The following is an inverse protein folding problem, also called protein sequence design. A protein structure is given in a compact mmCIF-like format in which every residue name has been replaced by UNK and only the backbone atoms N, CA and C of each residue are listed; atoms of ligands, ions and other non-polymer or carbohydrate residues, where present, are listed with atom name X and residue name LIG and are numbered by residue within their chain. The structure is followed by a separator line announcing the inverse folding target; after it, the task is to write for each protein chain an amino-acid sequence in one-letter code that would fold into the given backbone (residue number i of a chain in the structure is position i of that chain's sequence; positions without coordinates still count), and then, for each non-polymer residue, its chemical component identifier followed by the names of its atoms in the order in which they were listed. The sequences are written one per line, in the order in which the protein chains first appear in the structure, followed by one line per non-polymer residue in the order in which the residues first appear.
data_IF_373367936537
#
_entry.id   IF_373367936537
#
_cell.length_a   1.000
_cell.length_b   1.000
_cell.length_c   1.000
_cell.angle_alpha   90.00
_cell.angle_beta   90.00
_cell.angle_gamma   90.00
#
_symmetry.space_group_name_H-M   'P 1'
#
loop_
_entity.id
_entity.type
_entity.pdbx_description
1 polymer ?
#
# COMPACT_ATOMS: atom_id res chain seq x y z
N UNK A 1 4.43 6.64 -16.36
CA UNK A 1 4.93 6.19 -14.69
C UNK A 1 5.94 6.16 -13.87
N UNK A 2 6.03 7.29 -13.52
CA UNK A 2 7.47 7.99 -12.78
C UNK A 2 6.94 8.93 -11.20
N UNK A 3 5.58 9.08 -11.35
CA UNK A 3 5.60 10.52 -9.92
C UNK A 3 4.52 9.46 -8.81
N UNK A 4 4.58 8.61 -9.02
CA UNK A 4 3.99 7.29 -8.00
C UNK A 4 5.16 6.78 -7.24
N UNK A 5 6.05 6.61 -7.74
CA UNK A 5 7.45 6.22 -7.57
C UNK A 5 7.81 7.24 -6.09
N UNK A 6 8.39 7.99 -6.66
CA UNK A 6 8.61 9.10 -5.28
C UNK A 6 8.21 9.62 -4.27
N UNK A 7 6.58 9.22 -4.46
CA UNK A 7 5.66 9.89 -3.12
C UNK A 7 5.92 8.45 -2.22
N UNK A 8 5.54 7.54 -2.45
CA UNK A 8 5.68 6.35 -1.68
C UNK A 8 6.98 6.13 -0.99
N UNK A 9 7.88 6.33 -1.70
CA UNK A 9 9.52 6.33 -1.16
C UNK A 9 9.93 7.15 -0.18
N UNK A 10 9.35 8.52 -0.69
CA UNK A 10 9.68 9.90 0.30
C UNK A 10 9.07 9.74 1.71
N UNK A 11 7.47 9.32 1.57
CA UNK A 11 6.43 8.66 2.78
C UNK A 11 7.19 7.67 3.54
N UNK A 12 7.92 6.57 3.21
CA UNK A 12 8.96 5.22 3.46
C UNK A 12 10.03 6.13 4.32
N UNK A 13 11.15 6.94 4.02
CA UNK A 13 12.12 7.79 3.91
C UNK A 13 11.37 8.50 5.30
N UNK A 14 10.28 9.09 5.35
CA UNK A 14 9.66 9.71 6.82
C UNK A 14 9.72 8.72 7.53
N UNK A 15 9.47 7.51 7.95
CA UNK A 15 8.87 6.47 8.40
C UNK A 15 10.10 5.82 8.72
N UNK A 16 10.69 5.67 8.19
CA UNK A 16 12.49 4.96 9.04
C UNK A 16 13.55 6.06 9.19
N UNK A 17 13.29 7.32 8.92
CA UNK A 17 14.15 8.52 9.80
C UNK A 17 13.55 8.66 11.28
N UNK A 18 11.91 8.66 11.06
CA UNK A 18 11.43 8.69 12.69
C UNK A 18 12.00 7.47 13.55
N UNK A 19 12.20 6.09 12.69
CA UNK A 19 12.48 4.94 13.59
C UNK A 19 13.87 5.29 14.22
N UNK A 20 14.59 5.38 12.92
CA UNK A 20 16.14 5.56 13.28
C UNK A 20 16.55 7.08 14.73
N UNK A 21 16.09 7.90 14.64
CA UNK A 21 15.34 9.13 15.35
C UNK A 21 15.22 8.70 16.10
N UNK A 22 14.47 7.65 17.00
CA UNK A 22 14.15 6.96 18.03
C UNK A 22 14.99 6.01 18.82
N UNK A 23 15.78 5.28 18.06
CA UNK A 23 16.46 4.51 17.83
C UNK A 23 18.01 5.29 18.83
N UNK A 24 18.19 6.36 17.88
CA UNK A 24 19.59 7.02 18.53
C UNK A 24 19.28 7.76 19.83
N UNK A 25 18.01 8.25 19.74
CA UNK A 25 17.73 8.88 20.99
C UNK A 25 17.79 7.88 22.13
N UNK A 26 17.35 7.06 21.90
CA UNK A 26 17.87 5.57 23.21
C UNK A 26 19.33 5.69 23.60
N UNK A 27 19.85 5.18 22.22
CA UNK A 27 21.51 5.10 22.29
C UNK A 27 22.27 6.26 23.12
N UNK A 28 21.48 7.62 22.81
CA UNK A 28 21.85 9.32 23.28
C UNK A 28 21.73 8.81 24.84
N UNK A 29 20.68 8.56 25.32
CA UNK A 29 20.01 8.53 27.04
C UNK A 29 21.27 6.68 27.33
N UNK A 30 21.29 6.57 26.74
CA UNK A 30 22.26 5.25 26.98
C UNK A 30 24.00 5.62 27.46
N UNK A 31 24.16 6.27 26.64
CA UNK A 31 25.27 7.10 26.62
C UNK A 31 25.81 7.77 28.05
N UNK A 32 24.78 8.93 28.32
CA UNK A 32 24.61 9.54 29.16
C UNK A 32 24.30 8.84 30.75
N UNK A 33 24.47 7.65 30.34
CA UNK A 33 23.97 6.71 31.94
C UNK A 33 26.23 6.27 31.54
N UNK A 34 26.67 6.04 30.75
CA UNK A 34 27.55 5.74 30.62
C UNK A 34 29.13 6.89 30.67
N UNK A 35 28.43 8.03 30.74
CA UNK A 35 29.47 8.85 31.26
C UNK A 35 30.29 9.09 32.57
N UNK A 36 29.43 8.75 33.33
CA UNK A 36 29.91 8.28 34.84
C UNK A 36 30.85 7.38 34.94
N UNK A 37 31.37 6.50 33.98
CA UNK A 37 32.22 5.14 33.57
C UNK A 37 33.24 5.23 32.57
N UNK A 38 33.34 6.61 32.29
CA UNK A 38 34.25 6.99 31.36
C UNK A 38 34.85 6.10 30.68
N UNK A 39 33.85 5.17 30.18
CA UNK A 39 33.75 4.40 29.09
C UNK A 39 33.19 5.17 27.43
N UNK A 40 32.56 6.59 27.42
CA UNK A 40 32.08 7.10 26.43
C UNK A 40 32.77 8.55 26.85
N UNK A 41 33.15 8.53 25.66
CA UNK A 41 33.94 10.29 24.92
C UNK A 41 33.00 11.37 25.11
N UNK A 42 32.82 12.97 26.20
CA UNK A 42 31.51 13.56 26.19
C UNK A 42 31.33 14.30 24.68
N UNK A 43 32.74 14.71 24.41
CA UNK A 43 32.36 15.39 22.61
C UNK A 43 31.29 14.11 21.76
N UNK A 44 31.83 13.05 22.05
CA UNK A 44 30.30 12.42 21.16
C UNK A 44 29.01 12.55 21.61
N UNK A 45 28.85 12.26 22.97
CA UNK A 45 27.43 13.16 23.75
C UNK A 45 27.01 14.28 22.78
N UNK A 46 27.53 15.07 23.09
CA UNK A 46 27.82 16.45 22.70
C UNK A 46 26.79 16.60 21.05
N UNK A 47 28.00 16.69 20.51
CA UNK A 47 27.58 15.90 19.02
C UNK A 47 26.72 15.45 18.72
N UNK A 48 26.81 14.38 19.35
CA UNK A 48 25.72 13.35 18.67
C UNK A 48 23.76 14.41 19.58
N UNK A 49 23.85 14.84 20.65
CA UNK A 49 23.19 15.47 20.83
C UNK A 49 22.59 16.61 20.09
N UNK A 50 23.67 17.60 19.38
CA UNK A 50 23.33 18.51 18.38
C UNK A 50 22.80 18.30 16.91
N UNK A 51 23.13 16.94 16.64
CA UNK A 51 22.93 16.41 15.18
C UNK A 51 21.15 15.97 15.43
N UNK A 52 21.00 15.07 16.66
CA UNK A 52 19.73 14.42 16.59
C UNK A 52 18.55 15.83 16.79
N UNK A 53 19.14 16.92 17.87
CA UNK A 53 18.48 18.13 17.44
C UNK A 53 17.98 18.95 16.20
N UNK A 54 19.15 18.82 15.22
CA UNK A 54 18.87 19.43 14.16
C UNK A 54 17.94 18.00 13.25
N UNK A 55 17.95 16.76 13.50
CA UNK A 55 17.29 15.95 12.85
C UNK A 55 15.99 16.04 13.22
N UNK A 56 15.69 15.98 14.46
CA UNK A 56 13.91 16.44 15.18
C UNK A 56 13.62 17.65 14.42
N UNK A 57 14.12 18.47 14.36
CA UNK A 57 14.26 19.60 13.54
C UNK A 57 13.52 19.71 12.36
N UNK A 58 14.54 19.07 11.61
CA UNK A 58 13.82 18.71 9.83
C UNK A 58 12.86 17.91 9.55
N UNK A 59 12.76 17.05 10.78
CA UNK A 59 11.82 16.23 10.58
C UNK A 59 10.10 17.31 10.75
N UNK A 60 10.36 17.76 11.46
CA UNK A 60 9.35 18.69 11.98
C UNK A 60 9.17 19.75 10.78
N UNK A 61 10.26 20.02 9.65
CA UNK A 61 9.78 20.67 8.61
C UNK A 61 9.96 20.23 7.93
N UNK A 62 9.34 18.67 7.39
CA UNK A 62 8.97 17.62 6.13
C UNK A 62 9.95 17.68 5.51
N UNK A 63 11.71 17.63 5.70
CA UNK A 63 12.45 17.78 4.62
C UNK A 63 13.46 16.35 4.72
N UNK A 64 12.44 15.18 4.50
CA UNK A 64 12.90 13.79 4.46
C UNK A 64 14.37 13.22 4.38
N UNK A 65 14.90 13.87 2.90
CA UNK A 65 16.09 13.90 2.50
C UNK A 65 17.29 14.49 3.37
N UNK A 66 17.19 15.50 3.84
CA UNK A 66 18.39 16.25 5.12
C UNK A 66 18.40 15.54 6.15
N UNK A 67 17.24 15.15 6.41
CA UNK A 67 17.22 14.50 7.62
C UNK A 67 17.30 13.01 7.65
N UNK A 68 17.82 12.45 6.24
CA UNK A 68 18.72 11.35 6.36
C UNK A 68 19.93 11.38 6.08
N UNK A 69 20.51 12.38 5.61
CA UNK A 69 21.50 12.71 5.32
C UNK A 69 22.51 13.25 7.32
N UNK A 70 21.53 13.75 7.78
CA UNK A 70 22.01 14.36 9.17
C UNK A 70 21.89 12.88 9.88
N UNK A 71 21.41 12.01 9.62
CA UNK A 71 21.29 10.56 10.63
C UNK A 71 22.10 10.11 10.16
N UNK A 72 22.50 10.15 8.91
CA UNK A 72 23.61 9.42 8.76
C UNK A 72 25.12 10.01 9.40
N UNK A 73 25.09 11.34 9.13
CA UNK A 73 26.10 11.98 10.07
C UNK A 73 26.58 10.95 11.51
N UNK A 74 24.78 11.38 12.24
CA UNK A 74 24.91 10.81 13.72
C UNK A 74 25.53 9.35 13.78
N UNK A 75 25.01 8.28 13.00
CA UNK A 75 25.57 6.83 12.80
C UNK A 75 26.90 7.18 12.50
N UNK A 76 27.70 7.70 12.51
CA UNK A 76 29.17 7.95 11.73
C UNK A 76 29.87 8.75 12.96
N UNK A 77 29.26 9.61 13.48
CA UNK A 77 30.08 10.41 14.85
C UNK A 77 29.63 9.67 15.84
N UNK A 78 28.52 8.89 16.52
CA UNK A 78 28.31 7.96 17.41
C UNK A 78 29.35 6.60 17.50
N UNK A 79 29.93 6.01 16.25
CA UNK A 79 30.29 4.81 16.17
C UNK A 79 32.16 4.83 15.67
N UNK A 80 32.46 6.03 15.12
CA UNK A 80 33.81 6.20 14.73
C UNK A 80 34.76 5.79 15.97
N UNK A 81 34.60 6.68 17.23
CA UNK A 81 35.32 6.47 18.39
C UNK A 81 35.74 5.05 18.87
N UNK A 82 34.47 3.89 18.79
CA UNK A 82 34.71 2.18 18.84
C UNK A 82 34.92 1.52 17.53
N UNK A 83 35.48 2.24 16.38
CA UNK A 83 36.33 1.31 15.64
C UNK A 83 37.68 0.57 15.74
N UNK A 84 38.33 1.15 16.77
CA UNK A 84 39.02 -0.23 17.39
C UNK A 84 38.87 -1.16 18.02
N UNK A 85 37.53 -0.75 18.26
CA UNK A 85 37.43 -2.01 19.65
C UNK A 85 36.85 -3.27 18.74
N UNK A 86 37.75 -4.43 19.89
CA UNK A 86 37.35 -5.49 19.10
C UNK A 86 36.00 -5.94 18.85
N UNK A 87 35.07 -5.45 18.98
CA UNK A 87 33.70 -5.44 18.66
C UNK A 87 33.37 -4.48 17.55
N UNK A 88 34.26 -3.97 16.64
CA UNK A 88 34.07 -3.28 15.35
C UNK A 88 33.32 -3.46 14.22
N UNK A 89 33.61 -5.10 14.27
CA UNK A 89 32.80 -5.70 12.54
C UNK A 89 31.64 -6.24 13.20
N UNK A 90 30.99 -5.97 14.56
CA UNK A 90 29.85 -6.45 15.18
C UNK A 90 29.10 -4.83 14.49
N UNK A 91 29.74 -3.98 15.31
CA UNK A 91 29.17 -2.66 15.06
C UNK A 91 28.82 -1.85 13.38
N UNK A 92 29.72 -2.22 12.99
CA UNK A 92 29.50 -1.76 11.62
C UNK A 92 28.29 -2.73 10.90
N UNK A 93 28.28 -3.68 11.15
CA UNK A 93 27.33 -4.61 10.20
C UNK A 93 25.67 -4.15 10.98
N UNK A 94 25.87 -3.89 12.31
CA UNK A 94 24.57 -3.12 12.88
C UNK A 94 24.27 -1.92 11.96
N UNK A 95 24.99 -0.95 11.89
CA UNK A 95 25.49 0.17 11.07
C UNK A 95 24.48 -0.27 9.69
N UNK A 96 25.01 -1.44 8.94
CA UNK A 96 24.31 -1.55 7.29
C UNK A 96 23.32 -1.83 7.66
N UNK A 97 22.81 -2.67 8.73
CA UNK A 97 21.59 -3.44 9.03
C UNK A 97 20.31 -2.72 8.95
N UNK A 98 20.75 -1.10 9.80
CA UNK A 98 20.11 0.21 9.82
C UNK A 98 20.19 1.08 8.56
N UNK A 99 21.09 0.78 7.74
CA UNK A 99 21.06 1.23 6.34
C UNK A 99 20.02 0.67 5.60
N UNK A 100 20.35 -0.40 5.32
CA UNK A 100 19.21 -1.76 4.74
C UNK A 100 17.79 -1.08 4.81
N UNK A 101 17.78 -0.58 6.06
CA UNK A 101 16.27 -0.19 5.96
C UNK A 101 15.88 0.52 4.87
N UNK A 102 16.25 1.41 4.69
CA UNK A 102 15.98 2.35 3.22
C UNK A 102 15.48 1.91 2.57
N UNK A 103 16.35 0.58 2.19
CA UNK A 103 15.84 -0.32 0.53
C UNK A 103 16.63 0.41 -0.51
N UNK A 104 17.90 1.12 -0.33
CA UNK A 104 18.20 1.52 -1.04
C UNK A 104 19.83 1.13 -1.47
N UNK A 105 20.06 0.70 -2.35
CA UNK A 105 21.41 -0.09 -2.73
C UNK A 105 22.42 1.21 -3.02
N UNK A 106 21.81 2.38 -3.92
CA UNK A 106 23.13 3.25 -3.83
C UNK A 106 23.27 4.16 -2.38
N UNK A 107 22.54 4.08 -1.36
CA UNK A 107 22.83 4.55 -0.37
C UNK A 107 23.52 3.16 0.55
N UNK A 108 22.95 2.23 0.30
CA UNK A 108 24.41 0.83 1.33
C UNK A 108 25.58 0.91 0.53
N UNK A 109 25.67 0.93 -0.88
CA UNK A 109 27.32 1.17 -1.33
C UNK A 109 27.83 1.96 -0.95
N UNK A 110 27.52 3.48 -0.99
CA UNK A 110 28.11 4.83 -0.65
C UNK A 110 28.20 4.83 0.55
N UNK A 111 27.88 4.41 1.85
CA UNK A 111 27.86 4.57 2.97
C UNK A 111 28.67 3.03 3.59
N UNK A 112 28.25 1.87 3.02
CA UNK A 112 29.35 0.83 3.41
C UNK A 112 30.84 1.29 2.67
N UNK A 113 31.30 2.16 1.73
CA UNK A 113 32.63 1.83 1.14
C UNK A 113 33.02 3.20 1.99
N UNK A 114 32.36 4.58 2.41
CA UNK A 114 32.52 5.27 3.06
C UNK A 114 33.06 4.66 4.46
N UNK A 115 32.36 3.39 4.85
CA UNK A 115 32.59 2.93 6.15
C UNK A 115 34.08 2.22 6.32
N UNK A 116 33.78 1.10 5.25
CA UNK A 116 35.20 0.71 4.86
C UNK A 116 36.50 1.67 4.71
N UNK A 117 36.45 2.40 3.72
CA UNK A 117 37.57 3.33 4.15
C UNK A 117 38.25 3.82 5.07
N UNK A 118 37.05 4.16 6.37
CA UNK A 118 37.36 5.11 7.36
C UNK A 118 37.87 3.65 8.45
N UNK A 119 37.26 2.63 8.21
CA UNK A 119 38.12 1.45 8.80
C UNK A 119 39.46 1.20 8.70
N UNK A 120 39.42 1.49 7.09
CA UNK A 120 41.15 1.25 7.06
C UNK A 120 41.93 2.05 7.38
N UNK A 121 41.59 3.36 7.06
CA UNK A 121 42.50 5.07 7.37
C UNK A 121 42.65 4.69 9.13
N UNK A 122 41.82 4.59 10.38
CA UNK A 122 41.48 3.98 11.35
C UNK A 122 42.46 2.75 11.78
N UNK A 123 41.97 1.91 11.46
CA UNK A 123 42.81 0.45 11.64
C UNK A 123 44.23 0.95 11.45
N UNK A 124 44.78 0.92 10.12
CA UNK A 124 45.91 1.95 9.89
C UNK A 124 46.66 2.55 10.53
N UNK A 125 46.06 3.36 11.07
CA UNK A 125 46.70 4.94 12.28
C UNK A 125 47.23 3.84 13.45
N UNK A 126 46.41 3.02 13.70
CA UNK A 126 46.77 2.00 15.00
C UNK A 126 47.47 1.41 15.04
N UNK A 127 47.42 0.56 14.18
CA UNK A 127 48.33 -1.01 14.64
C UNK A 127 49.79 -0.86 13.19
N UNK A 128 49.45 0.58 12.23
CA UNK A 128 50.26 0.08 11.21
C UNK A 128 50.89 -1.03 10.54
N UNK A 129 50.20 -2.09 10.73
CA UNK A 129 50.11 -3.37 9.59
C UNK A 129 48.98 -4.05 9.76
N UNK A 130 48.79 -4.79 8.61
CA UNK A 130 47.78 -5.54 8.71
C UNK A 130 47.52 -6.63 9.29
N UNK A 131 46.81 -6.95 10.00
CA UNK A 131 46.91 -8.62 10.50
C UNK A 131 45.87 -9.28 9.94
N UNK A 132 45.47 -10.51 10.31
CA UNK A 132 44.49 -11.46 10.01
C UNK A 132 42.83 -11.18 10.24
N UNK A 133 43.13 -10.41 11.52
CA UNK A 133 41.99 -9.83 12.01
C UNK A 133 41.57 -9.20 11.01
N UNK A 134 42.38 -7.99 10.44
CA UNK A 134 41.99 -6.67 9.33
C UNK A 134 41.14 -7.75 8.25
N UNK A 135 41.59 -8.63 7.15
CA UNK A 135 40.97 -9.34 6.28
C UNK A 135 40.24 -9.87 6.75
N UNK A 136 40.06 -10.79 7.82
CA UNK A 136 39.12 -11.27 8.46
C UNK A 136 37.39 -10.11 8.74
N UNK A 137 37.91 -9.18 9.14
CA UNK A 137 36.60 -8.28 9.22
C UNK A 137 36.31 -7.31 8.15
N UNK A 138 36.76 -7.16 7.15
CA UNK A 138 36.99 -6.13 5.97
C UNK A 138 36.16 -7.57 4.76
N UNK A 139 36.54 -8.68 5.02
CA UNK A 139 35.30 -9.99 4.74
C UNK A 139 34.10 -9.88 5.09
N UNK A 140 33.99 -10.02 6.31
CA UNK A 140 32.57 -10.43 6.81
C UNK A 140 31.64 -8.68 6.26
N UNK A 141 32.49 -8.03 6.22
CA UNK A 141 31.86 -6.22 6.07
C UNK A 141 31.55 -6.52 4.41
N UNK A 142 32.05 -6.98 3.69
CA UNK A 142 31.81 -7.12 2.36
C UNK A 142 31.37 -7.60 1.95
N UNK A 143 30.76 -9.85 2.83
CA UNK A 143 30.22 -10.19 2.41
C UNK A 143 28.31 -9.84 3.01
N UNK A 144 28.65 -9.08 3.97
CA UNK A 144 27.41 -8.41 4.53
C UNK A 144 26.52 -7.58 3.68
N UNK A 145 27.52 -6.44 2.77
CA UNK A 145 27.07 -5.38 2.09
C UNK A 145 26.47 -6.14 0.54
N UNK A 146 27.06 -7.00 0.02
CA UNK A 146 26.51 -8.32 -0.96
C UNK A 146 25.11 -8.84 -0.18
N UNK A 147 25.28 -9.52 0.93
CA UNK A 147 24.17 -9.62 1.34
C UNK A 147 22.82 -8.70 1.72
N UNK A 148 23.11 -7.75 2.24
CA UNK A 148 22.01 -6.94 2.36
C UNK A 148 21.58 -6.08 0.88
N UNK A 149 22.59 -6.15 0.00
CA UNK A 149 22.20 -5.57 -1.25
C UNK A 149 20.94 -6.76 -1.82
N UNK A 150 21.05 -7.74 -1.45
CA UNK A 150 19.44 -8.49 -2.34
C UNK A 150 18.87 -8.38 -1.46
N UNK A 151 18.78 -8.14 -0.18
CA UNK A 151 17.67 -7.38 1.06
C UNK A 151 17.34 -6.27 -0.06
N UNK A 152 18.01 -5.11 -0.18
CA UNK A 152 17.40 -4.12 -0.52
C UNK A 152 16.70 -4.12 -1.85
N UNK A 153 17.41 -4.99 -2.92
CA UNK A 153 16.87 -4.99 -4.36
C UNK A 153 15.41 -5.65 -4.22
N UNK A 154 15.63 -6.97 -3.30
CA UNK A 154 14.57 -8.08 -3.54
C UNK A 154 12.90 -7.34 -3.06
N UNK A 155 13.39 -6.66 -1.33
CA UNK A 155 12.57 -5.66 -0.83
C UNK A 155 11.98 -4.87 -1.58
N UNK A 156 12.66 -3.78 -2.37
CA UNK A 156 12.08 -3.05 -3.09
C UNK A 156 11.18 -3.55 -4.56
N UNK A 157 11.96 -4.71 -4.82
CA UNK A 157 11.17 -5.12 -6.15
C UNK A 157 9.57 -5.82 -5.34
N UNK A 158 9.66 -6.43 -4.27
CA UNK A 158 8.25 -7.18 -3.53
C UNK A 158 7.16 -5.87 -3.26
N UNK A 159 7.94 -4.42 -3.05
CA UNK A 159 7.28 -3.61 -2.75
C UNK A 159 6.63 -2.80 -3.94
N UNK A 160 7.30 -2.73 -4.87
CA UNK A 160 6.30 -2.57 -6.62
C UNK A 160 5.51 -3.58 -6.99
N UNK A 161 5.63 -4.78 -6.49
CA UNK A 161 4.73 -5.93 -7.11
C UNK A 161 3.67 -5.62 -6.68
N UNK A 162 3.52 -5.92 -4.80
CA UNK A 162 2.93 -5.02 -4.26
C UNK A 162 1.46 -3.77 -4.94
N UNK A 163 2.33 -2.94 -5.08
CA UNK A 163 1.62 -1.75 -5.45
C UNK A 163 1.18 -2.01 -6.48
N UNK A 164 1.99 -2.46 -7.71
CA UNK A 164 1.30 -2.82 -8.65
C UNK A 164 -0.34 -3.63 -8.36
N UNK A 165 -0.18 -4.92 -7.90
CA UNK A 165 -1.55 -5.79 -7.62
C UNK A 165 -2.40 -4.97 -6.44
N UNK A 166 -2.04 -3.84 -5.98
CA UNK A 166 -3.05 -3.55 -5.84
C UNK A 166 -4.10 -2.20 -6.00
N UNK A 167 -2.97 -1.46 -7.18
CA UNK A 167 -3.67 -0.84 -7.94
C UNK A 167 -4.78 -1.91 -9.34
N UNK A 168 -4.18 -3.13 -9.57
CA UNK A 168 -5.28 -3.64 -10.31
C UNK A 168 -6.23 -4.36 -9.65
N UNK A 169 -5.93 -4.91 -8.02
CA UNK A 169 -7.14 -5.23 -7.10
C UNK A 169 -8.29 -3.89 -6.88
N UNK A 170 -7.74 -2.83 -7.29
CA UNK A 170 -8.68 -1.79 -7.21
C UNK A 170 -9.44 -1.10 -8.27
N UNK A 171 -9.04 -1.60 -9.36
CA UNK A 171 -9.55 -1.45 -10.61
C UNK A 171 -10.78 -2.39 -10.80
N UNK A 172 -10.16 -3.93 -10.71
CA UNK A 172 -11.00 -4.77 -10.58
C UNK A 172 -12.29 -4.44 -9.73
N UNK A 173 -12.02 -4.27 -8.55
CA UNK A 173 -13.35 -3.93 -7.42
C UNK A 173 -14.30 -2.90 -8.23
N UNK A 174 -13.63 -1.41 -9.08
CA UNK A 174 -13.89 -0.45 -9.65
C UNK A 174 -15.26 -0.76 -10.78
N UNK A 175 -14.50 -2.45 -11.66
CA UNK A 175 -15.08 -3.44 -12.55
C UNK A 175 -16.28 -3.81 -11.44
N UNK A 176 -15.97 -4.54 -10.95
CA UNK A 176 -17.33 -5.15 -10.58
C UNK A 176 -18.25 -4.65 -9.84
N UNK A 177 -18.27 -3.06 -9.43
CA UNK A 177 -19.21 -2.34 -8.69
C UNK A 177 -20.05 -1.88 -10.02
N UNK A 178 -19.17 -1.61 -10.92
CA UNK A 178 -20.25 -0.62 -11.99
C UNK A 178 -21.01 -2.08 -12.93
N UNK A 179 -20.47 -3.02 -12.80
CA UNK A 179 -21.52 -4.60 -13.30
C UNK A 179 -22.92 -5.05 -12.08
N UNK A 180 -22.49 -4.39 -11.27
CA UNK A 180 -23.34 -4.69 -10.30
C UNK A 180 -24.62 -3.60 -10.38
N UNK A 181 -23.94 -2.48 -10.60
CA UNK A 181 -24.82 -1.44 -11.00
C UNK A 181 -25.74 -1.28 -12.01
N UNK A 182 -25.27 -2.10 -13.42
CA UNK A 182 -25.60 -2.59 -14.44
C UNK A 182 -26.65 -3.29 -14.11
N UNK A 183 -26.38 -4.60 -13.23
CA UNK A 183 -27.32 -5.81 -13.02
C UNK A 183 -28.46 -5.52 -12.30
N UNK A 184 -28.30 -4.87 -10.85
CA UNK A 184 -29.50 -3.30 -10.67
C UNK A 184 -30.31 -2.69 -11.65
N UNK A 185 -29.79 -2.08 -12.32
CA UNK A 185 -30.36 -1.31 -13.55
C UNK A 185 -31.49 -2.20 -14.32
N UNK A 186 -30.52 -3.27 -15.14
CA UNK A 186 -31.85 -4.30 -15.66
C UNK A 186 -32.64 -4.91 -15.15
N UNK A 187 -32.20 -5.09 -13.83
CA UNK A 187 -33.39 -5.88 -12.82
C UNK A 187 -34.74 -5.14 -12.62
N UNK A 188 -34.44 -3.28 -12.18
CA UNK A 188 -35.34 -3.18 -12.00
C UNK A 188 -36.07 -2.86 -13.42
N UNK A 189 -35.29 -2.56 -14.62
CA UNK A 189 -36.47 -2.55 -15.56
C UNK A 189 -37.00 -3.79 -16.27
N UNK A 190 -36.78 -4.89 -16.00
CA UNK A 190 -37.14 -6.19 -16.07
C UNK A 190 -38.72 -6.33 -14.89
N UNK A 191 -38.49 -5.89 -14.24
CA UNK A 191 -39.38 -5.67 -12.87
C UNK A 191 -40.08 -4.92 -13.12
N UNK A 192 -40.23 -3.90 -14.12
CA UNK A 192 -41.43 -2.98 -14.79
C UNK A 192 -41.89 -3.13 -15.72
N UNK A 193 -40.91 -3.27 -16.27
CA UNK A 193 -42.02 -4.48 -17.98
C UNK A 193 -42.84 -6.02 -17.12
N UNK A 194 -42.20 -7.04 -16.48
CA UNK A 194 -43.38 -7.76 -15.94
C UNK A 194 -44.67 -6.86 -15.15
N UNK A 195 -44.68 -6.09 -14.28
CA UNK A 195 -45.70 -5.03 -13.81
C UNK A 195 -46.85 -4.80 -15.37
N UNK A 196 -46.07 -3.98 -16.21
CA UNK A 196 -46.56 -3.61 -17.48
C UNK A 196 -47.25 -5.12 -18.27
N UNK A 197 -46.52 -5.85 -18.52
CA UNK A 197 -47.14 -7.16 -19.37
C UNK A 197 -48.36 -7.62 -18.84
N UNK A 198 -48.58 -7.68 -16.82
CA UNK A 198 -49.51 -7.88 -15.98
C UNK A 198 -50.59 -7.34 -16.17
N UNK A 199 -50.54 -6.10 -16.54
CA UNK A 199 -51.27 -5.01 -16.46
C UNK A 199 -52.20 -5.01 -17.86
N UNK A 200 -51.43 -5.44 -18.70
CA UNK A 200 -51.64 -5.64 -20.15
C UNK A 200 -52.71 -7.16 -20.38
N UNK A 201 -52.26 -8.15 -19.71
CA UNK A 201 -53.10 -9.48 -19.39
C UNK A 201 -54.32 -8.93 -18.77
N UNK A 202 -54.46 -8.60 -18.03
CA UNK A 202 -55.68 -7.97 -17.15
C UNK A 202 -56.65 -7.26 -17.89
N UNK A 203 -55.44 -6.08 -19.02
CA UNK A 203 -56.82 -5.39 -19.67
C UNK A 203 -57.28 -6.22 -21.19
N UNK A 204 -56.44 -6.99 -21.82
CA UNK A 204 -56.68 -8.24 -21.99
C UNK A 204 -57.91 -9.18 -21.16
N UNK A 205 -58.15 -9.87 -20.44
CA UNK A 205 -58.65 -10.77 -19.83
C UNK A 205 -60.38 -9.85 -19.89
N UNK A 206 -60.34 -8.95 -19.43
CA UNK A 206 -61.54 -8.40 -19.45
C UNK A 206 -62.25 -7.31 -20.66
N UNK A 207 -61.03 -6.93 -21.98
CA UNK A 207 -61.54 -7.08 -22.84
C UNK A 207 -62.65 -8.36 -23.32
N UNK A 208 -61.69 -9.98 -23.67
CA UNK A 208 -62.14 -10.85 -23.33
C UNK A 208 -63.50 -11.13 -22.79
N UNK A 209 -63.86 -10.71 -21.63
CA UNK A 209 -65.19 -10.95 -20.97
C UNK A 209 -66.02 -9.76 -21.76
N UNK A 210 -65.84 -8.69 -22.24
CA UNK A 210 -66.61 -8.26 -22.35
C UNK A 210 -67.17 -8.94 -24.31
N UNK A 211 -66.50 -9.32 -24.72
CA UNK A 211 -66.59 -10.06 -25.87
C UNK A 211 -67.47 -11.18 -25.45
N UNK A 212 -67.11 -11.82 -24.55
CA UNK A 212 -67.81 -12.85 -24.09
C UNK A 212 -69.67 -12.45 -23.74
N UNK A 213 -69.53 -11.26 -23.21
CA UNK A 213 -71.18 -10.91 -22.61
C UNK A 213 -71.89 -10.32 -23.84
N UNK A 214 -71.26 -9.44 -25.11
CA UNK A 214 -71.91 -9.41 -26.27
C UNK A 214 -72.12 -10.66 -27.21
N UNK A 215 -71.45 -11.72 -27.13
CA UNK A 215 -71.43 -12.99 -27.91
C UNK A 215 -73.13 -12.88 -27.58
N UNK A 216 -72.86 -13.11 -26.37
CA UNK A 216 -73.91 -13.64 -25.74
C UNK A 216 -75.47 -12.62 -26.11
N UNK A 217 -75.21 -11.77 -25.32
CA UNK A 217 -76.60 -10.30 -25.73
C UNK A 217 -76.96 -10.51 -27.46
N UNK A 218 -75.90 -10.96 -27.90
CA UNK A 218 -76.07 -11.11 -29.66
C UNK A 218 -76.71 -12.59 -29.81
N UNK A 219 -76.47 -13.69 -28.93
CA UNK A 219 -77.04 -15.07 -29.63
C UNK A 219 -78.72 -14.77 -28.59
N UNK A 220 -78.59 -14.46 -27.59
CA UNK A 220 -80.24 -14.11 -27.35
C UNK A 220 -81.23 -13.09 -27.76
N UNK A 221 -80.63 -12.18 -28.26
CA UNK A 221 -81.24 -11.60 -29.08
C UNK A 221 -81.81 -11.83 -30.89
N UNK A 222 -80.49 -13.22 -31.35
CA UNK A 222 -81.19 -14.25 -32.70
C UNK A 222 -81.90 -14.72 -31.81
N UNK A 223 -82.15 -15.08 -30.88
CA UNK A 223 -83.20 -16.19 -30.16
C UNK A 223 -84.02 -15.84 -30.47
N UNK A 224 -84.17 -14.40 -29.45
CA UNK A 224 -85.86 -13.63 -29.57
C UNK A 224 -86.31 -13.11 -31.01
N UNK A 225 -84.92 -12.81 -31.81
CA UNK A 225 -85.51 -12.55 -33.59
C UNK A 225 -86.31 -13.92 -34.07
N UNK A 226 -85.20 -15.02 -33.44
CA UNK A 226 -86.16 -15.92 -34.62
C UNK A 226 -87.17 -17.24 -33.34
N UNK A 227 -87.45 -16.58 -32.18
CA UNK A 227 -88.79 -16.61 -31.84
C UNK A 227 -89.99 -16.06 -32.24
N UNK A 228 -89.85 -14.76 -32.90
CA UNK A 228 -90.10 -13.60 -33.18
C UNK A 228 -90.57 -13.86 -34.90
N UNK A 229 -89.57 -14.17 -35.54
CA UNK A 229 -90.36 -15.03 -36.74
C UNK A 229 -91.14 -16.15 -36.88
N UNK A 230 -90.41 -17.41 -36.27
CA UNK A 230 -91.76 -18.17 -35.49
C UNK A 230 -93.19 -17.16 -34.94
N UNK A 231 -93.23 -16.41 -34.34
CA UNK A 231 -94.06 -15.81 -34.37
C UNK A 231 -95.04 -15.41 -35.33
N UNK A 232 -94.21 -14.48 -36.14
CA UNK A 232 -95.04 -14.35 -37.36
C UNK A 232 -94.99 -15.18 -38.55
N UNK A 233 -94.46 -16.42 -38.31
CA UNK A 233 -95.01 -17.44 -39.36
C UNK A 233 -96.14 -18.09 -39.05
N UNK A 234 -96.76 -18.20 -37.90
CA UNK A 234 -97.91 -18.66 -37.27
C UNK A 234 -99.01 -17.59 -37.11
N UNK A 235 -98.81 -15.95 -37.64
CA UNK A 235 -99.76 -15.06 -37.72
C UNK A 235 -100.23 -14.73 -39.35
N UNK A 236 -98.97 -15.53 -40.36
CA UNK A 236 -99.06 -15.45 -41.66
C UNK A 236 -99.63 -16.88 -42.67
N UNK A 237 -99.76 -18.02 -41.90
CA UNK A 237 -100.66 -18.94 -41.95
C UNK A 237 -101.73 -19.10 -41.19
N UNK A 238 -102.11 -18.53 -40.25
CA UNK A 238 -103.70 -18.67 -40.22
C UNK A 238 -104.37 -17.57 -40.85
#
# INVERSE_FOLDING_TARGET
MTIMDNSFFRNNTTKINNIIVTILWLTLLSFCFFIASNEVQLEVVCSLLIELSIATVLIIRRKPLLTMIVLMIAILTCTTPYIESPAAGMLIMVVLCVISLYLNRVLLYGFGAMYNIAYIVIYYSGHQQYDSTFFMTIGFIELTIVALYFVCKRGRDLIQVALNKEAEARELVTALDTMVGVIRENTFMLNTDIASCNNDIRMLKNMSNTITTNIQEVTEGIRDQSGSIGHISEEVNG
#
